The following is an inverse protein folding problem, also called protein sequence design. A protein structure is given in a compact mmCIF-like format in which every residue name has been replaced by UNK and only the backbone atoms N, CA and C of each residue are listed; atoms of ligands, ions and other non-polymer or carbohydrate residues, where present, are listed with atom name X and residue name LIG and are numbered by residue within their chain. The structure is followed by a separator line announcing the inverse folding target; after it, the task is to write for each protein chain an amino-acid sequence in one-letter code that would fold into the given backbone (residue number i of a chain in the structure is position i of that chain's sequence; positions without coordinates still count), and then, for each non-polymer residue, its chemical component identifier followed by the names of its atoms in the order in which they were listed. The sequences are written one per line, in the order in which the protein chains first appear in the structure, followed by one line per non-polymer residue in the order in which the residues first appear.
data_IF_469741434562
#
_entry.id   IF_469741434562
#
_cell.length_a   1.000
_cell.length_b   1.000
_cell.length_c   1.000
_cell.angle_alpha   90.00
_cell.angle_beta   90.00
_cell.angle_gamma   90.00
#
_symmetry.space_group_name_H-M   'P 1'
#
loop_
_entity.id
_entity.type
_entity.pdbx_description
1 polymer ?
#
# COMPACT_ATOMS: atom_id res chain seq x y z
N UNK A 1 -40.82 -9.43 42.72
CA UNK A 1 -41.41 -9.94 41.68
C UNK A 1 -40.58 -9.83 40.36
N UNK A 2 -40.34 -11.02 40.14
CA UNK A 2 -39.50 -11.36 38.71
C UNK A 2 -37.97 -10.89 38.08
N UNK A 3 -36.98 -12.02 38.85
CA UNK A 3 -35.77 -11.87 38.38
C UNK A 3 -35.76 -12.34 36.55
N UNK A 4 -35.23 -11.49 36.03
CA UNK A 4 -34.79 -12.52 34.14
C UNK A 4 -33.83 -12.91 34.39
N UNK A 5 -33.67 -14.36 33.98
CA UNK A 5 -32.44 -15.13 34.41
C UNK A 5 -31.21 -15.84 33.30
N UNK A 6 -30.51 -15.52 33.54
CA UNK A 6 -28.96 -16.16 32.75
C UNK A 6 -29.36 -17.40 32.84
N UNK A 7 -29.08 -17.75 31.34
CA UNK A 7 -29.18 -19.01 31.07
C UNK A 7 -27.53 -19.58 30.54
N UNK A 8 -26.44 -20.02 31.42
CA UNK A 8 -25.70 -20.67 30.71
C UNK A 8 -25.83 -22.12 30.06
N UNK A 9 -25.09 -22.44 28.52
CA UNK A 9 -25.14 -23.99 28.20
C UNK A 9 -24.14 -24.16 27.38
N UNK A 10 -23.72 -25.09 28.06
CA UNK A 10 -22.07 -25.39 27.62
C UNK A 10 -22.28 -26.70 27.61
N UNK A 11 -21.37 -27.06 26.23
CA UNK A 11 -20.59 -28.17 26.20
C UNK A 11 -21.11 -29.62 25.13
N UNK A 12 -20.22 -29.26 24.02
CA UNK A 12 -19.81 -30.08 22.64
C UNK A 12 -20.88 -30.90 22.33
N UNK A 13 -21.36 -31.30 20.82
CA UNK A 13 -21.05 -31.92 20.06
C UNK A 13 -21.49 -31.40 18.62
N UNK A 14 -20.45 -31.95 17.47
CA UNK A 14 -20.31 -32.19 16.22
C UNK A 14 -20.58 -31.60 15.35
N UNK A 15 -19.79 -31.24 14.37
CA UNK A 15 -19.22 -31.66 13.40
C UNK A 15 -19.14 -31.33 11.87
N UNK A 16 -18.38 -31.51 11.16
CA UNK A 16 -18.42 -31.14 9.21
C UNK A 16 -17.60 -29.39 9.63
N UNK A 17 -16.88 -29.10 9.09
CA UNK A 17 -15.97 -28.93 7.97
C UNK A 17 -14.42 -28.67 8.03
N UNK A 18 -13.55 -29.52 8.59
CA UNK A 18 -12.54 -29.88 7.81
C UNK A 18 -11.83 -31.07 6.98
N UNK A 19 -11.79 -29.79 5.74
CA UNK A 19 -11.63 -30.85 4.46
C UNK A 19 -10.12 -31.57 4.88
N UNK A 20 -9.49 -32.80 4.81
CA UNK A 20 -8.73 -33.73 4.71
C UNK A 20 -8.76 -33.95 4.07
N UNK A 21 -7.31 -34.20 3.35
CA UNK A 21 -6.73 -35.08 2.44
C UNK A 21 -6.17 -36.37 3.05
N UNK A 22 -6.81 -37.33 2.35
CA UNK A 22 -6.15 -38.68 2.54
C UNK A 22 -5.12 -39.08 1.88
N UNK A 23 -4.19 -39.41 2.65
CA UNK A 23 -2.81 -40.42 2.17
C UNK A 23 -3.39 -41.51 2.31
N UNK A 24 -3.65 -42.38 1.19
CA UNK A 24 -3.52 -43.81 0.79
C UNK A 24 -2.17 -44.66 0.97
N UNK A 25 -2.10 -45.39 2.47
CA UNK A 25 -0.97 -46.71 2.84
C UNK A 25 -2.17 -47.44 2.52
N UNK A 26 -1.75 -48.83 2.31
CA UNK A 26 -1.69 -50.26 2.73
C UNK A 26 -3.00 -50.79 2.63
N UNK A 27 -3.46 -51.86 1.29
CA UNK A 27 -3.76 -53.20 1.56
C UNK A 27 -3.37 -53.97 0.66
N UNK A 28 -2.80 -54.79 0.86
CA UNK A 28 -3.27 -56.24 0.57
C UNK A 28 -1.48 -57.23 1.13
N UNK A 29 -1.99 -57.78 2.35
CA UNK A 29 -2.07 -59.15 2.75
C UNK A 29 -2.64 -60.27 2.60
N UNK A 30 -2.30 -61.23 2.05
CA UNK A 30 -2.78 -62.33 2.25
C UNK A 30 -4.40 -62.76 1.46
N UNK A 31 -4.20 -63.04 0.25
CA UNK A 31 -5.01 -64.62 -0.31
C UNK A 31 -4.65 -65.42 -0.77
N UNK A 32 -3.72 -66.61 0.06
CA UNK A 32 -3.11 -67.66 -0.57
C UNK A 32 -4.32 -68.71 -1.56
N UNK A 33 -3.76 -68.96 -2.28
CA UNK A 33 -4.12 -70.53 -3.08
C UNK A 33 -3.79 -70.99 -4.02
N UNK A 34 -2.78 -71.90 -4.86
CA UNK A 34 -2.95 -72.80 -6.13
C UNK A 34 -2.35 -72.01 -7.35
N UNK A 35 -0.79 -72.40 -7.03
CA UNK A 35 -0.19 -72.27 -8.44
C UNK A 35 1.47 -72.69 -7.59
N UNK A 36 1.48 -73.62 -6.91
CA UNK A 36 2.86 -74.59 -6.51
C UNK A 36 3.12 -75.13 -7.88
N UNK A 37 4.12 -75.56 -7.97
CA UNK A 37 4.84 -76.63 -9.17
C UNK A 37 4.82 -76.33 -10.61
N UNK A 38 5.44 -75.18 -11.23
CA UNK A 38 6.26 -75.21 -12.38
C UNK A 38 7.87 -74.32 -12.14
N UNK A 39 8.33 -73.18 -11.12
CA UNK A 39 9.57 -72.76 -11.66
C UNK A 39 10.39 -72.76 -10.34
N UNK A 40 10.65 -74.05 -9.23
CA UNK A 40 11.01 -74.39 -8.47
C UNK A 40 12.75 -74.01 -8.57
N UNK A 41 12.96 -73.98 -9.86
CA UNK A 41 14.37 -75.01 -10.60
C UNK A 41 14.86 -73.73 -11.47
N UNK A 42 14.27 -72.61 -11.59
CA UNK A 42 14.61 -71.39 -12.24
C UNK A 42 15.20 -70.14 -11.38
N UNK A 43 14.80 -70.31 -10.09
CA UNK A 43 15.43 -69.26 -8.78
C UNK A 43 16.39 -69.65 -8.09
N UNK A 44 17.11 -70.48 -8.46
CA UNK A 44 18.55 -70.52 -7.37
C UNK A 44 19.52 -70.21 -8.54
N UNK A 45 19.49 -70.15 -9.90
CA UNK A 45 20.64 -69.42 -10.59
C UNK A 45 20.34 -68.21 -11.33
N UNK A 46 19.66 -67.12 -10.50
CA UNK A 46 20.12 -65.54 -10.54
C UNK A 46 19.68 -65.22 -8.78
N UNK A 47 20.53 -65.88 -8.09
CA UNK A 47 20.98 -65.22 -6.91
C UNK A 47 22.61 -65.05 -6.60
N UNK A 48 23.27 -65.07 -7.38
CA UNK A 48 24.67 -64.81 -7.78
C UNK A 48 25.10 -63.51 -8.46
N UNK A 49 23.67 -62.61 -8.96
CA UNK A 49 24.40 -61.39 -9.13
C UNK A 49 22.89 -60.15 -8.42
N UNK A 50 23.44 -60.04 -7.16
CA UNK A 50 23.22 -59.00 -6.66
C UNK A 50 22.78 -59.49 -4.97
N UNK A 51 24.18 -58.61 -4.45
CA UNK A 51 23.56 -57.86 -3.38
C UNK A 51 24.84 -56.67 -3.38
N UNK A 52 24.18 -55.37 -4.34
CA UNK A 52 24.89 -54.21 -4.43
C UNK A 52 23.62 -52.68 -4.22
N UNK A 53 22.67 -53.56 -3.18
CA UNK A 53 21.69 -52.17 -2.50
C UNK A 53 22.04 -52.05 -1.32
N UNK A 54 23.87 -52.05 -1.17
CA UNK A 54 23.64 -51.17 0.46
C UNK A 54 23.65 -49.63 0.04
N UNK A 55 23.23 -48.89 1.04
CA UNK A 55 23.15 -47.98 1.29
C UNK A 55 23.93 -47.08 0.07
N UNK A 56 23.51 -46.08 -0.64
CA UNK A 56 24.45 -45.19 -0.42
C UNK A 56 24.23 -43.43 0.37
N UNK A 57 24.74 -43.74 1.38
CA UNK A 57 25.23 -43.07 2.00
C UNK A 57 26.07 -42.40 1.08
N UNK A 58 26.27 -41.32 0.79
CA UNK A 58 27.20 -40.32 0.22
C UNK A 58 28.56 -40.55 1.19
N UNK A 59 29.38 -41.14 1.03
CA UNK A 59 30.37 -40.90 1.39
C UNK A 59 31.31 -39.76 0.55
N UNK A 60 31.22 -38.38 1.10
CA UNK A 60 31.68 -37.58 0.93
C UNK A 60 33.06 -37.12 0.80
N UNK A 61 34.06 -37.64 0.27
CA UNK A 61 35.30 -37.61 0.41
C UNK A 61 35.66 -36.27 0.79
N UNK A 62 36.38 -36.19 2.00
CA UNK A 62 36.90 -34.52 2.11
C UNK A 62 37.25 -33.63 0.79
N UNK A 63 38.52 -34.64 -0.34
CA UNK A 63 38.04 -33.71 -1.14
C UNK A 63 37.35 -33.59 -2.01
N UNK A 64 36.15 -34.57 -2.29
CA UNK A 64 35.38 -33.95 -3.04
C UNK A 64 34.70 -32.65 -2.89
N UNK A 65 34.55 -32.35 -1.47
CA UNK A 65 33.52 -31.43 -0.71
C UNK A 65 34.54 -30.18 -0.98
N UNK A 66 35.79 -30.59 -0.77
CA UNK A 66 37.08 -29.21 -0.88
C UNK A 66 36.85 -28.09 -2.20
N UNK A 67 36.50 -29.47 -3.51
CA UNK A 67 36.53 -29.12 -4.45
C UNK A 67 35.57 -28.46 -4.87
N UNK A 68 34.48 -28.85 -4.47
CA UNK A 68 32.88 -28.30 -4.72
C UNK A 68 32.92 -27.05 -3.98
N UNK A 69 33.48 -27.01 -2.74
CA UNK A 69 33.55 -25.48 -2.08
C UNK A 69 34.44 -24.26 -2.66
N UNK A 70 35.40 -25.09 -3.15
CA UNK A 70 36.32 -23.94 -4.15
C UNK A 70 35.70 -23.05 -5.64
N UNK A 71 34.93 -24.35 -6.15
CA UNK A 71 34.35 -24.27 -7.67
C UNK A 71 32.95 -23.14 -7.26
N UNK A 72 32.75 -23.05 -6.14
CA UNK A 72 31.35 -22.33 -5.54
C UNK A 72 31.87 -20.58 -5.38
N UNK A 73 33.18 -20.40 -4.49
CA UNK A 73 33.81 -19.49 -4.39
C UNK A 73 34.05 -19.31 -5.47
N UNK A 74 35.10 -19.47 -6.61
CA UNK A 74 35.30 -18.96 -7.92
C UNK A 74 34.03 -18.56 -8.66
N UNK A 75 33.01 -19.21 -8.88
CA UNK A 75 31.37 -19.42 -9.30
C UNK A 75 31.04 -17.58 -8.42
N UNK A 76 31.02 -17.29 -7.40
CA UNK A 76 30.74 -16.10 -6.96
C UNK A 76 31.41 -15.15 -7.22
N UNK A 77 32.67 -15.17 -7.30
CA UNK A 77 33.29 -13.81 -8.37
C UNK A 77 32.78 -12.94 -9.86
N UNK A 78 32.65 -13.75 -10.62
CA UNK A 78 31.87 -13.02 -11.67
C UNK A 78 30.31 -12.15 -11.20
N UNK A 79 29.69 -13.11 -10.26
CA UNK A 79 28.71 -12.42 -9.80
C UNK A 79 28.85 -11.09 -8.96
N UNK A 80 29.86 -11.48 -8.07
CA UNK A 80 30.49 -9.78 -7.21
C UNK A 80 31.10 -8.92 -8.23
N UNK A 81 31.46 -9.34 -8.97
CA UNK A 81 32.18 -8.37 -10.14
C UNK A 81 30.89 -7.38 -10.98
N UNK A 82 29.71 -8.65 -11.37
CA UNK A 82 29.05 -7.87 -12.35
C UNK A 82 27.94 -7.09 -10.82
N UNK A 83 27.96 -7.28 -9.89
CA UNK A 83 26.87 -6.58 -8.51
C UNK A 83 27.72 -5.18 -8.31
N UNK A 84 29.21 -5.64 -8.72
CA UNK A 84 30.02 -3.91 -9.00
C UNK A 84 30.04 -3.10 -9.64
N UNK A 85 29.53 -3.41 -10.93
CA UNK A 85 29.28 -2.73 -12.43
C UNK A 85 27.91 -2.07 -12.15
N UNK A 86 26.65 -2.89 -11.73
CA UNK A 86 25.58 -2.47 -11.19
C UNK A 86 25.31 -1.32 -10.11
N UNK A 87 26.21 -1.69 -9.21
CA UNK A 87 26.27 -0.59 -8.21
C UNK A 87 27.06 0.69 -8.26
N UNK A 88 27.80 0.44 -9.37
CA UNK A 88 28.28 2.27 -9.91
C UNK A 88 27.45 2.73 -11.05
N UNK A 89 26.70 1.76 -11.95
CA UNK A 89 25.68 2.47 -13.04
C UNK A 89 24.30 3.13 -11.88
N UNK A 90 24.48 2.49 -10.54
CA UNK A 90 23.24 3.38 -9.55
C UNK A 90 23.37 4.11 -8.80
N UNK A 91 24.88 4.30 -8.33
CA UNK A 91 25.52 5.85 -8.00
C UNK A 91 25.47 6.90 -9.26
N UNK A 92 25.65 6.41 -10.28
CA UNK A 92 25.52 7.18 -11.43
C UNK A 92 24.14 8.02 -11.98
N UNK A 93 23.24 7.39 -11.11
CA UNK A 93 21.48 7.56 -11.80
C UNK A 93 20.92 8.10 -10.21
N UNK A 94 22.06 8.38 -8.99
CA UNK A 94 21.36 8.78 -8.10
C UNK A 94 20.92 8.26 -7.01
N UNK A 95 20.66 6.46 -7.29
CA UNK A 95 19.87 5.88 -6.84
C UNK A 95 20.79 5.17 -5.49
N UNK A 96 20.62 5.92 -4.46
CA UNK A 96 21.63 5.56 -3.45
C UNK A 96 21.50 4.43 -2.62
N UNK A 97 20.13 4.07 -2.42
CA UNK A 97 19.41 3.02 -1.92
C UNK A 97 19.74 1.71 -2.93
N UNK A 98 19.88 1.36 -4.12
CA UNK A 98 20.03 0.42 -4.76
C UNK A 98 21.57 0.46 -5.05
N UNK A 99 22.15 1.46 -5.23
CA UNK A 99 23.95 1.33 -4.76
C UNK A 99 24.62 0.51 -3.66
N UNK A 100 23.76 1.42 -2.47
CA UNK A 100 24.28 0.67 -1.19
C UNK A 100 24.01 -0.97 -1.01
N UNK A 101 23.21 -1.43 -1.44
CA UNK A 101 22.47 -2.51 -0.94
C UNK A 101 23.30 -3.70 -2.47
N UNK A 102 23.80 -3.24 -3.68
CA UNK A 102 24.55 -3.84 -4.83
C UNK A 102 26.15 -3.74 -4.13
N UNK A 103 26.17 -3.08 -3.65
CA UNK A 103 27.57 -2.83 -3.01
C UNK A 103 27.91 -3.87 -1.64
N UNK A 104 26.89 -3.64 -0.87
CA UNK A 104 26.81 -4.61 0.40
C UNK A 104 26.83 -6.07 -0.37
N UNK A 105 25.90 -6.46 -1.25
CA UNK A 105 25.99 -7.81 -1.52
C UNK A 105 27.54 -8.01 -2.67
N UNK A 106 27.81 -7.43 -3.26
CA UNK A 106 29.87 -7.00 -3.66
C UNK A 106 30.57 -7.27 -2.86
N UNK A 107 30.57 -6.75 -1.77
CA UNK A 107 31.60 -7.19 -0.44
C UNK A 107 31.18 -8.85 -0.15
N UNK A 108 30.06 -9.09 -0.06
CA UNK A 108 29.58 -10.59 -0.16
C UNK A 108 29.68 -11.44 -0.58
N UNK A 109 29.97 -11.27 -1.79
CA UNK A 109 30.16 -12.28 -2.87
C UNK A 109 32.25 -12.19 -3.00
N UNK A 110 32.71 -10.97 -3.25
CA UNK A 110 34.52 -10.83 -3.38
C UNK A 110 35.05 -10.85 -1.84
N UNK A 111 35.47 -11.91 -1.52
CA UNK A 111 36.16 -12.05 0.14
C UNK A 111 37.38 -11.54 -1.12
N UNK A 112 38.27 -10.72 1.09
CA UNK A 112 39.54 -10.63 0.88
C UNK A 112 40.18 -11.61 0.42
N UNK A 113 41.26 -11.74 -0.61
CA UNK A 113 41.88 -12.78 -1.20
C UNK A 113 42.69 -12.25 -2.73
N UNK A 114 43.84 -13.01 -2.69
CA UNK A 114 44.86 -12.65 -3.42
C UNK A 114 43.91 -12.11 -5.16
N UNK A 115 43.27 -12.70 -5.38
CA UNK A 115 42.28 -13.03 -6.84
C UNK A 115 41.36 -11.54 -6.53
N UNK A 116 40.50 -11.43 -5.72
CA UNK A 116 39.43 -10.63 -5.87
C UNK A 116 39.68 -9.28 -4.98
N UNK A 117 40.97 -9.10 -4.08
CA UNK A 117 41.76 -8.17 -3.74
C UNK A 117 41.14 -6.66 -4.07
N UNK A 118 41.68 -6.42 -5.09
CA UNK A 118 41.19 -5.27 -5.83
C UNK A 118 39.44 -4.76 -6.41
N UNK A 119 39.20 -5.97 -6.12
CA UNK A 119 37.88 -5.76 -6.84
C UNK A 119 37.09 -5.15 -5.36
N UNK A 120 37.10 -6.13 -4.14
CA UNK A 120 36.70 -6.03 -2.99
C UNK A 120 36.88 -4.66 -2.65
N UNK A 121 38.35 -4.36 -2.77
CA UNK A 121 39.01 -2.82 -2.27
C UNK A 121 37.65 -1.78 -2.91
N UNK A 122 37.73 -2.23 -4.05
CA UNK A 122 36.56 -0.82 -4.79
C UNK A 122 34.97 -1.18 -4.19
N UNK A 123 34.95 -2.47 -4.05
CA UNK A 123 33.48 -2.74 -3.33
C UNK A 123 33.36 -1.86 -1.92
N UNK A 124 34.09 -2.35 -1.16
CA UNK A 124 34.06 -1.36 0.33
C UNK A 124 34.50 -0.35 0.06
N UNK A 125 35.00 0.57 -0.66
CA UNK A 125 35.03 2.07 -1.47
C UNK A 125 33.94 2.58 -1.48
N UNK A 126 32.82 1.72 -2.28
CA UNK A 126 32.09 1.93 -3.18
C UNK A 126 30.96 1.70 -2.08
N UNK A 127 30.75 1.12 -0.81
CA UNK A 127 30.16 0.49 -0.11
C UNK A 127 29.96 1.74 0.87
N UNK A 128 31.06 2.73 1.22
CA UNK A 128 31.26 3.86 2.18
C UNK A 128 30.69 4.74 1.54
N UNK A 129 31.06 4.93 0.02
CA UNK A 129 30.29 6.58 -0.13
C UNK A 129 29.37 6.62 -1.03
N UNK A 130 28.59 5.35 -1.09
CA UNK A 130 27.30 5.17 -1.08
C UNK A 130 26.52 5.26 -0.10
N UNK A 131 26.94 4.43 0.80
CA UNK A 131 26.42 4.80 2.35
C UNK A 131 26.44 6.19 2.98
N UNK A 132 27.30 6.71 2.73
CA UNK A 132 27.63 8.21 3.16
C UNK A 132 26.65 9.28 2.57
N UNK A 133 26.66 9.11 0.97
CA UNK A 133 25.41 9.34 -0.01
C UNK A 133 24.21 9.57 0.46
N UNK A 134 23.85 8.02 0.63
CA UNK A 134 22.31 7.58 1.20
C UNK A 134 22.02 8.13 2.61
N UNK A 135 23.08 8.20 3.58
CA UNK A 135 22.84 8.71 5.08
C UNK A 135 22.46 10.33 4.94
N UNK A 136 23.14 10.85 4.07
CA UNK A 136 23.25 12.47 3.46
C UNK A 136 21.99 12.58 3.08
N UNK A 137 20.57 11.73 2.13
CA UNK A 137 19.90 11.58 1.57
C UNK A 137 18.72 11.57 2.61
N UNK A 138 19.03 11.07 3.70
CA UNK A 138 18.10 10.32 4.91
C UNK A 138 18.12 11.86 6.10
N UNK A 139 19.40 12.39 5.77
CA UNK A 139 19.51 13.40 7.04
C UNK A 139 18.74 14.57 6.02
N UNK A 140 18.84 14.90 5.07
CA UNK A 140 17.91 16.20 4.28
C UNK A 140 16.65 15.45 4.12
N UNK A 141 16.09 14.78 4.67
CA UNK A 141 14.37 14.04 4.93
C UNK A 141 14.26 14.24 6.30
N UNK A 142 14.95 14.43 7.47
CA UNK A 142 14.98 14.66 8.76
C UNK A 142 15.18 13.13 9.13
N UNK A 143 15.34 11.73 8.88
CA UNK A 143 15.37 10.94 9.36
C UNK A 143 17.09 10.43 10.11
N UNK A 144 17.37 10.78 10.97
CA UNK A 144 18.67 11.10 11.29
C UNK A 144 18.43 9.48 11.67
N UNK A 145 17.60 8.84 12.41
CA UNK A 145 17.69 7.70 13.22
C UNK A 145 18.02 6.78 11.86
N UNK A 146 17.37 6.75 10.39
CA UNK A 146 17.94 5.98 9.67
C UNK A 146 19.03 5.86 9.46
N UNK A 147 20.16 7.61 9.49
CA UNK A 147 21.16 7.98 8.60
C UNK A 147 22.35 7.44 9.63
N UNK A 148 21.80 7.54 11.18
CA UNK A 148 22.72 6.76 12.45
C UNK A 148 22.82 5.41 11.77
N UNK A 149 21.99 4.86 11.69
CA UNK A 149 21.96 3.02 11.87
C UNK A 149 22.76 2.92 10.43
N UNK A 150 22.89 3.52 9.12
CA UNK A 150 23.21 3.24 7.83
C UNK A 150 25.22 3.69 8.31
N UNK A 151 25.36 4.36 8.99
CA UNK A 151 26.38 5.08 9.06
C UNK A 151 27.36 4.19 10.25
N UNK A 152 26.49 3.56 11.33
CA UNK A 152 27.02 2.57 12.42
C UNK A 152 26.97 0.98 11.55
N UNK A 153 26.64 0.89 10.58
CA UNK A 153 26.48 -0.76 9.64
C UNK A 153 28.29 -0.35 8.72
N UNK A 154 28.49 0.59 8.21
CA UNK A 154 29.36 1.16 7.22
C UNK A 154 30.35 0.86 8.36
N UNK A 155 30.38 1.39 9.22
CA UNK A 155 31.88 1.59 10.28
C UNK A 155 31.80 0.19 11.33
N UNK A 156 31.11 -0.71 10.77
CA UNK A 156 31.39 -1.96 12.04
C UNK A 156 32.31 -2.96 11.14
N UNK A 157 33.10 -3.59 12.03
CA UNK A 157 34.37 -4.37 11.87
C UNK A 157 34.13 -5.49 10.39
N UNK A 158 33.45 -5.35 9.98
CA UNK A 158 32.84 -6.66 9.03
C UNK A 158 33.30 -5.63 7.63
N UNK A 159 33.45 -4.34 7.63
CA UNK A 159 33.11 -3.61 6.16
C UNK A 159 34.74 -2.49 6.45
N UNK A 160 34.08 -1.52 7.00
CA UNK A 160 35.45 -0.33 7.02
C UNK A 160 35.66 0.42 8.11
N UNK A 161 35.77 0.08 9.39
CA UNK A 161 35.75 0.62 10.57
C UNK A 161 37.06 1.93 10.41
N UNK A 162 37.61 2.18 8.81
CA UNK A 162 38.54 4.01 8.87
C UNK A 162 37.77 4.27 7.90
N UNK A 163 36.61 4.32 7.76
CA UNK A 163 36.15 5.41 6.49
C UNK A 163 35.89 6.70 7.28
N UNK A 164 36.90 7.64 6.75
CA UNK A 164 36.78 8.65 7.25
C UNK A 164 35.44 9.33 7.02
N UNK A 165 34.93 9.87 5.81
CA UNK A 165 33.79 10.28 5.46
C UNK A 165 32.35 9.85 6.49
N UNK A 166 32.23 8.85 6.83
CA UNK A 166 31.23 8.24 7.46
C UNK A 166 31.83 8.54 8.85
N UNK A 167 32.85 8.15 9.57
CA UNK A 167 33.07 8.88 10.87
C UNK A 167 32.96 9.96 11.01
N UNK A 168 33.13 10.97 10.51
CA UNK A 168 33.09 12.67 10.52
C UNK A 168 31.67 12.86 10.36
N UNK A 169 30.60 12.05 9.17
CA UNK A 169 29.06 12.66 9.45
C UNK A 169 28.59 11.75 11.01
N UNK A 170 28.41 10.90 11.36
CA UNK A 170 28.50 10.15 12.07
C UNK A 170 28.92 11.23 13.48
N UNK A 171 29.50 11.56 13.69
CA UNK A 171 29.94 12.31 15.30
C UNK A 171 29.36 13.87 15.04
N UNK A 172 29.37 14.37 13.53
CA UNK A 172 28.25 15.33 13.70
C UNK A 172 26.81 14.97 13.80
N UNK A 173 26.47 13.78 13.29
CA UNK A 173 25.58 13.45 13.72
C UNK A 173 24.81 13.21 15.38
N UNK A 174 25.64 13.07 16.04
CA UNK A 174 25.51 12.76 17.43
C UNK A 174 25.98 14.46 18.56
N UNK A 175 26.63 15.15 17.49
CA UNK A 175 26.75 16.35 18.13
C UNK A 175 25.41 17.49 18.32
N UNK A 176 24.63 17.70 19.67
CA UNK A 176 23.89 18.19 19.92
C UNK A 176 23.76 19.68 18.72
N UNK A 177 22.20 19.47 18.26
CA UNK A 177 22.47 20.98 17.72
C UNK A 177 22.84 21.15 16.19
N UNK A 178 23.66 19.98 15.41
CA UNK A 178 24.62 20.09 14.38
C UNK A 178 23.58 19.69 13.15
N UNK A 179 22.23 18.81 13.34
CA UNK A 179 21.48 18.96 12.37
C UNK A 179 20.04 19.57 12.99
N UNK A 180 20.01 19.96 14.01
CA UNK A 180 18.96 20.80 14.66
C UNK A 180 18.72 21.68 14.18
N UNK A 181 18.22 21.81 13.05
CA UNK A 181 17.70 23.26 12.86
C UNK A 181 16.09 23.02 12.47
N UNK A 182 15.15 22.75 13.53
CA UNK A 182 13.91 23.78 14.03
C UNK A 182 12.86 23.15 13.43
N UNK A 183 12.96 21.74 13.56
CA UNK A 183 11.81 20.36 12.90
C UNK A 183 11.18 19.74 14.33
N UNK A 184 12.01 18.84 15.10
CA UNK A 184 11.86 18.14 15.68
C UNK A 184 12.13 17.91 16.97
N UNK A 185 11.22 18.83 17.91
CA UNK A 185 11.26 19.13 19.28
C UNK A 185 9.90 19.35 19.75
N UNK A 186 8.85 19.38 18.59
CA UNK A 186 7.24 19.72 19.74
C UNK A 186 7.45 17.53 20.24
N UNK A 187 7.37 17.96 21.29
CA UNK A 187 7.29 16.40 22.50
C UNK A 187 6.15 15.89 21.75
N UNK A 188 6.92 14.51 21.29
CA UNK A 188 6.26 13.17 21.04
C UNK A 188 4.74 13.14 22.46
N UNK A 189 5.25 13.92 23.70
CA UNK A 189 4.38 13.90 24.36
C UNK A 189 3.34 14.81 24.05
N UNK A 190 2.90 15.27 23.28
CA UNK A 190 1.55 15.83 22.95
C UNK A 190 0.71 14.74 22.68
N UNK A 191 -0.85 15.06 23.06
CA UNK A 191 -1.37 14.64 22.58
C UNK A 191 -2.21 15.28 21.28
N UNK A 192 -2.51 14.54 20.16
CA UNK A 192 -2.88 15.52 19.29
C UNK A 192 -4.62 15.74 18.76
N UNK A 193 -4.59 16.57 18.45
CA UNK A 193 -6.10 16.98 18.09
C UNK A 193 -7.33 15.95 17.64
N UNK A 194 -7.09 14.75 18.20
CA UNK A 194 -7.78 13.47 17.70
C UNK A 194 -7.49 13.06 18.71
N UNK A 195 -6.52 13.29 19.67
CA UNK A 195 -6.69 12.57 21.04
C UNK A 195 -5.98 10.83 20.83
N UNK A 196 -5.05 11.14 20.11
CA UNK A 196 -3.90 10.04 19.71
C UNK A 196 -2.30 10.91 20.05
N UNK A 197 -1.39 10.17 20.18
CA UNK A 197 0.02 10.54 20.56
C UNK A 197 0.65 11.48 19.46
N UNK A 198 0.80 12.18 19.33
CA UNK A 198 1.37 13.18 18.39
C UNK A 198 2.52 12.55 17.60
N UNK A 199 2.82 12.57 16.42
CA UNK A 199 3.56 11.80 15.53
C UNK A 199 4.42 12.66 15.34
N UNK A 200 6.16 12.07 15.04
CA UNK A 200 6.99 12.90 14.96
C UNK A 200 6.78 13.60 14.01
N UNK A 201 7.62 14.72 13.67
CA UNK A 201 7.23 15.45 12.11
C UNK A 201 7.23 14.96 10.82
N UNK A 202 8.58 14.06 10.22
CA UNK A 202 8.45 13.29 9.51
C UNK A 202 7.49 12.83 9.11
N UNK A 203 6.69 11.77 10.22
CA UNK A 203 6.04 10.88 10.16
C UNK A 203 4.95 12.06 10.29
N UNK A 204 3.81 12.97 10.51
CA UNK A 204 3.37 14.32 10.36
C UNK A 204 3.04 14.42 9.02
N UNK A 205 4.01 14.63 8.50
CA UNK A 205 4.23 14.96 7.27
C UNK A 205 3.72 14.24 5.82
N UNK A 206 4.34 13.35 6.54
CA UNK A 206 3.83 12.32 5.33
C UNK A 206 1.73 12.09 5.83
N UNK A 207 1.79 11.82 6.56
CA UNK A 207 0.05 12.06 6.98
C UNK A 207 -0.14 13.11 6.47
N UNK A 208 0.10 14.34 6.57
CA UNK A 208 -0.78 15.40 6.07
C UNK A 208 -0.94 15.21 4.22
N UNK A 209 0.65 14.41 3.64
CA UNK A 209 0.49 14.16 1.91
C UNK A 209 -1.18 13.64 1.65
N UNK A 210 -1.08 11.93 2.48
CA UNK A 210 -2.00 11.14 2.44
C UNK A 210 -3.24 11.95 2.66
N UNK A 211 -3.65 12.46 3.51
CA UNK A 211 -4.89 13.13 4.06
C UNK A 211 -5.70 14.01 2.99
N UNK A 212 -4.32 14.98 2.38
CA UNK A 212 -4.63 15.81 0.92
C UNK A 212 -5.27 14.95 -0.02
N UNK A 213 -4.33 13.72 -0.38
CA UNK A 213 -4.47 13.11 -1.49
C UNK A 213 -5.88 12.47 -1.22
N UNK A 214 -6.58 11.82 -0.01
CA UNK A 214 -7.76 11.36 0.48
C UNK A 214 -8.67 12.50 0.31
N UNK A 215 -8.61 13.64 0.78
CA UNK A 215 -9.33 14.52 0.48
C UNK A 215 -9.97 14.81 -0.83
N UNK A 216 -8.57 14.99 -1.84
CA UNK A 216 -8.83 15.27 -2.89
C UNK A 216 -9.79 14.31 -4.03
N UNK A 217 -9.54 12.83 -3.46
CA UNK A 217 -10.33 11.72 -3.61
C UNK A 217 -11.91 11.99 -3.45
N UNK A 218 -11.95 12.15 -2.44
CA UNK A 218 -13.72 12.28 -2.10
C UNK A 218 -13.98 13.74 -2.83
N UNK A 219 -13.76 15.01 -2.94
CA UNK A 219 -14.09 15.94 -3.64
C UNK A 219 -14.10 15.72 -4.87
N UNK A 220 -13.52 14.79 -5.40
CA UNK A 220 -13.42 14.37 -6.89
C UNK A 220 -14.68 13.43 -7.07
N UNK A 221 -14.96 12.41 -6.32
CA UNK A 221 -15.93 11.60 -5.72
C UNK A 221 -17.27 12.25 -6.00
N UNK A 222 -17.46 13.50 -5.22
CA UNK A 222 -18.52 14.43 -5.08
C UNK A 222 -18.63 14.50 -3.19
N UNK A 223 -17.98 13.66 -2.61
CA UNK A 223 -18.27 13.51 -1.55
C UNK A 223 -17.78 14.70 -0.75
N UNK A 224 -18.46 15.52 -1.29
CA UNK A 224 -17.95 16.80 -0.09
C UNK A 224 -17.84 16.57 1.82
N UNK A 225 -18.50 16.18 2.32
CA UNK A 225 -18.84 16.01 4.11
C UNK A 225 -17.16 15.26 4.22
N UNK A 226 -17.01 14.74 3.64
CA UNK A 226 -15.94 13.25 4.29
C UNK A 226 -14.70 14.51 3.39
N UNK A 227 -14.47 14.83 2.16
CA UNK A 227 -13.41 15.54 1.80
C UNK A 227 -13.32 16.62 3.00
N UNK A 228 -13.94 17.34 3.80
CA UNK A 228 -14.05 18.84 4.19
C UNK A 228 -13.19 18.17 5.63
N UNK A 229 -14.14 16.70 6.48
CA UNK A 229 -13.29 16.38 7.03
C UNK A 229 -11.47 15.75 7.30
N UNK A 230 -11.60 15.45 6.01
CA UNK A 230 -10.09 15.07 5.83
C UNK A 230 -9.26 16.20 5.52
N UNK A 231 -9.44 17.95 5.25
CA UNK A 231 -9.44 18.82 5.50
C UNK A 231 -8.90 19.57 6.59
N UNK A 232 -10.25 19.48 7.16
CA UNK A 232 -9.81 19.84 8.75
C UNK A 232 -9.37 18.92 9.52
N UNK A 233 -8.59 17.59 9.69
CA UNK A 233 -8.09 16.65 10.08
C UNK A 233 -6.74 17.09 9.65
N UNK A 234 -6.47 17.63 8.28
CA UNK A 234 -4.64 18.36 7.92
C UNK A 234 -4.57 19.54 8.80
N UNK A 235 -5.47 20.49 8.87
CA UNK A 235 -5.29 21.45 9.87
C UNK A 235 -5.42 21.30 11.17
N UNK A 236 -5.56 20.23 11.50
CA UNK A 236 -5.32 19.60 13.11
C UNK A 236 -4.26 19.55 13.30
N UNK A 237 -2.95 19.00 12.09
CA UNK A 237 -1.67 18.49 12.18
C UNK A 237 -0.81 19.43 12.04
N UNK A 238 -1.17 20.18 10.72
CA UNK A 238 -0.87 21.52 10.38
C UNK A 238 -2.12 22.88 10.33
N UNK A 239 -1.85 23.72 11.26
CA UNK A 239 -2.38 24.61 11.40
C UNK A 239 -2.11 25.93 10.37
N UNK A 240 -1.19 25.86 9.71
CA UNK A 240 -0.59 27.14 8.75
C UNK A 240 -0.88 26.22 6.93
N UNK A 241 -1.40 25.13 7.24
CA UNK A 241 -1.39 24.67 5.65
C UNK A 241 -2.18 25.42 4.76
N UNK A 242 -1.93 26.02 3.72
CA UNK A 242 -2.44 26.48 2.73
C UNK A 242 -3.57 25.74 1.82
N UNK A 243 -2.83 24.64 1.12
CA UNK A 243 -3.70 23.46 0.73
C UNK A 243 -4.64 22.88 1.08
N UNK A 244 -4.99 23.12 2.47
CA UNK A 244 -5.98 22.47 3.27
C UNK A 244 -7.24 23.29 2.85
N UNK A 245 -6.71 24.86 3.53
CA UNK A 245 -7.51 26.08 3.55
C UNK A 245 -8.07 26.54 2.14
N UNK A 246 -7.53 25.99 1.13
CA UNK A 246 -8.08 26.37 -0.57
C UNK A 246 -8.57 24.96 -0.93
N UNK A 247 -8.23 24.00 0.10
CA UNK A 247 -9.71 23.01 -0.79
C UNK A 247 -10.83 23.03 -0.14
N UNK A 248 -10.82 23.05 1.30
CA UNK A 248 -11.90 23.91 1.94
C UNK A 248 -12.75 24.89 1.34
N UNK A 249 -12.13 26.17 0.58
CA UNK A 249 -12.95 27.25 0.11
C UNK A 249 -13.73 26.55 -1.39
N UNK A 250 -12.51 26.02 -2.09
CA UNK A 250 -13.33 25.19 -3.13
C UNK A 250 -14.17 24.31 -3.09
N UNK A 251 -14.57 23.34 -1.59
CA UNK A 251 -15.59 22.89 -1.45
C UNK A 251 -16.75 23.55 -0.83
N UNK A 252 -16.53 24.90 -0.42
CA UNK A 252 -17.67 25.78 0.23
C UNK A 252 -18.16 26.14 -1.22
N UNK A 253 -17.26 26.89 -2.01
CA UNK A 253 -17.86 27.63 -3.52
C UNK A 253 -18.77 26.02 -4.10
N UNK A 254 -18.25 25.40 -4.87
CA UNK A 254 -19.00 23.88 -5.18
C UNK A 254 -20.67 23.95 -4.53
N UNK A 255 -20.65 23.99 -2.81
CA UNK A 255 -21.64 23.80 -2.65
C UNK A 255 -22.44 25.26 -2.73
N UNK A 256 -22.22 26.07 -2.58
CA UNK A 256 -22.82 27.41 -2.89
C UNK A 256 -23.06 27.35 -4.59
N UNK A 257 -21.78 27.35 -5.44
CA UNK A 257 -22.97 27.07 -7.03
C UNK A 257 -24.03 26.26 -7.60
N UNK A 258 -23.79 24.73 -6.26
CA UNK A 258 -24.98 23.64 -6.61
C UNK A 258 -26.00 24.46 -6.02
N UNK A 259 -26.44 25.00 -5.22
CA UNK A 259 -27.29 25.48 -4.55
C UNK A 259 -27.95 26.97 -5.70
N UNK A 260 -27.23 27.82 -6.08
CA UNK A 260 -28.09 28.52 -6.96
C UNK A 260 -28.44 27.99 -8.21
N UNK A 261 -27.65 26.93 -8.54
CA UNK A 261 -28.05 26.28 -9.99
C UNK A 261 -29.91 25.31 -9.30
N UNK A 262 -29.65 24.65 -8.59
CA UNK A 262 -30.64 24.36 -7.69
C UNK A 262 -32.39 25.58 -7.90
N UNK A 263 -31.81 26.77 -7.09
CA UNK A 263 -32.85 27.97 -7.00
C UNK A 263 -33.32 27.76 -8.46
N UNK A 264 -32.07 28.18 -9.36
CA UNK A 264 -32.54 28.79 -10.85
C UNK A 264 -33.14 27.88 -11.35
N UNK A 265 -32.71 26.46 -11.34
CA UNK A 265 -33.74 25.80 -12.18
C UNK A 265 -35.50 25.71 -11.32
N UNK A 266 -35.43 25.89 -10.37
CA UNK A 266 -36.65 25.37 -9.65
C UNK A 266 -37.73 26.76 -10.23
N UNK A 267 -36.68 28.09 -10.03
CA UNK A 267 -37.55 29.37 -10.37
C UNK A 267 -37.66 29.24 -12.20
N UNK A 268 -37.22 28.46 -13.00
CA UNK A 268 -37.33 28.22 -13.99
C UNK A 268 -38.02 27.33 -14.62
N UNK A 269 -38.45 26.48 -13.67
CA UNK A 269 -39.75 25.36 -13.56
C UNK A 269 -40.69 25.60 -13.54
N UNK A 270 -40.87 26.92 -12.04
CA UNK A 270 -42.26 28.05 -12.06
C UNK A 270 -42.78 28.54 -12.63
N UNK A 271 -41.80 29.56 -13.80
CA UNK A 271 -41.60 30.33 -15.03
C UNK A 271 -42.78 29.69 -15.92
N UNK A 272 -42.06 27.98 -16.60
CA UNK A 272 -42.17 27.15 -17.16
C UNK A 272 -43.77 27.03 -16.92
N UNK A 273 -43.89 26.70 -15.55
CA UNK A 273 -45.72 26.31 -15.51
C UNK A 273 -46.70 27.86 -15.79
N UNK A 274 -46.56 28.77 -15.09
CA UNK A 274 -46.92 29.95 -15.59
C UNK A 274 -47.30 30.25 -16.94
N UNK A 275 -45.93 29.79 -17.86
CA UNK A 275 -46.29 29.86 -19.21
C UNK A 275 -47.04 29.18 -19.96
N UNK A 276 -47.20 27.85 -19.19
CA UNK A 276 -48.19 27.21 -20.01
C UNK A 276 -49.41 26.61 -19.72
N UNK A 277 -49.88 27.79 -18.21
CA UNK A 277 -51.03 28.17 -18.07
C UNK A 277 -51.52 29.48 -19.21
N UNK A 278 -51.14 30.08 -19.39
CA UNK A 278 -51.09 31.26 -20.59
C UNK A 278 -51.02 30.56 -21.26
N UNK A 279 -50.43 29.47 -22.24
CA UNK A 279 -50.60 28.73 -23.70
C UNK A 279 -52.15 28.38 -23.98
N UNK A 280 -52.66 28.96 -25.31
CA UNK A 280 -53.27 28.29 -25.41
C UNK A 280 -53.49 26.99 -26.15
N UNK A 281 -54.61 26.49 -25.86
CA UNK A 281 -54.83 24.78 -26.63
C UNK A 281 -54.45 24.76 -27.84
N UNK A 282 -53.08 23.94 -28.24
CA UNK A 282 -52.91 23.69 -29.22
C UNK A 282 -54.35 23.62 -30.37
N UNK A 283 -54.55 24.12 -31.08
CA UNK A 283 -55.55 23.64 -32.17
C UNK A 283 -55.17 22.04 -32.65
N UNK A 284 -55.77 21.07 -32.73
CA UNK A 284 -55.92 19.82 -33.46
C UNK A 284 -56.23 19.91 -34.96
N UNK A 285 -54.99 19.84 -35.64
CA UNK A 285 -54.89 19.62 -37.53
C UNK A 285 -55.75 19.15 -37.61
N UNK A 286 -57.39 19.78 -38.32
CA UNK A 286 -58.16 18.34 -38.93
C UNK A 286 -59.63 18.73 -37.99
N UNK A 287 -59.86 19.27 -36.68
CA UNK A 287 -61.03 19.19 -35.96
C UNK A 287 -61.15 20.71 -36.31
N UNK A 288 -62.54 20.45 -36.91
CA UNK A 288 -63.74 21.33 -37.30
C UNK A 288 -64.24 22.17 -36.46
N UNK A 289 -63.82 22.37 -35.12
CA UNK A 289 -64.62 23.30 -34.24
C UNK A 289 -65.52 24.75 -34.58
N UNK A 290 -66.62 25.03 -34.13
CA UNK A 290 -67.25 26.05 -34.82
C UNK A 290 -66.12 27.32 -34.51
N UNK A 291 -66.73 28.05 -35.79
CA UNK A 291 -65.99 29.38 -35.40
C UNK A 291 -65.17 29.80 -33.93
N UNK A 292 -64.56 30.58 -33.26
CA UNK A 292 -64.33 31.35 -32.53
C UNK A 292 -65.51 32.98 -32.76
N UNK A 293 -67.11 32.83 -32.45
CA UNK A 293 -67.04 33.69 -31.99
C UNK A 293 -66.48 34.24 -31.18
N UNK A 294 -65.40 35.75 -31.32
CA UNK A 294 -65.15 37.29 -30.87
C UNK A 294 -66.59 37.53 -30.45
N UNK A 295 -66.88 37.54 -29.28
CA UNK A 295 -67.32 38.40 -28.23
C UNK A 295 -68.69 38.44 -27.45
N UNK A 296 -69.76 37.10 -27.56
CA UNK A 296 -70.91 36.50 -26.49
C UNK A 296 -71.37 35.70 -25.94
N UNK A 297 -70.06 35.24 -24.87
CA UNK A 297 -70.40 33.75 -24.21
C UNK A 297 -69.85 34.08 -22.92
N UNK A 298 -69.19 35.58 -22.52
CA UNK A 298 -68.34 35.36 -21.14
C UNK A 298 -69.34 35.88 -19.99
N UNK A 299 -70.18 35.86 -20.18
CA UNK A 299 -71.02 36.46 -19.15
C UNK A 299 -72.66 35.49 -18.81
N UNK A 300 -72.38 34.70 -18.32
CA UNK A 300 -73.60 34.38 -17.53
C UNK A 300 -73.08 33.30 -16.40
N UNK A 301 -71.90 33.47 -16.05
CA UNK A 301 -71.77 32.48 -15.16
C UNK A 301 -70.71 33.36 -13.76
N UNK A 302 -70.40 33.88 -14.14
CA UNK A 302 -69.30 35.16 -13.53
C UNK A 302 -70.17 36.12 -12.73
N UNK A 303 -71.34 36.90 -13.18
CA UNK A 303 -72.34 37.49 -12.54
C UNK A 303 -73.34 36.96 -11.36
N UNK A 304 -73.21 35.53 -11.61
CA UNK A 304 -73.95 34.48 -10.61
C UNK A 304 -73.34 33.63 -9.38
N UNK A 305 -71.45 33.89 -9.89
CA UNK A 305 -70.91 33.47 -9.05
C UNK A 305 -70.46 34.65 -8.01
N UNK A 306 -70.57 35.70 -8.12
CA UNK A 306 -70.50 36.73 -7.55
C UNK A 306 -71.55 36.85 -6.52
N UNK A 307 -72.90 36.98 -6.79
CA UNK A 307 -73.89 36.95 -5.92
C UNK A 307 -73.93 35.91 -4.89
N UNK A 308 -73.29 34.89 -5.09
CA UNK A 308 -73.64 33.82 -4.22
C UNK A 308 -72.45 33.73 -3.71
N UNK A 309 -71.19 34.41 -3.97
CA UNK A 309 -69.98 35.04 -2.48
C UNK A 309 -70.43 36.17 -1.80
N UNK A 310 -70.96 37.09 -2.55
CA UNK A 310 -71.57 38.25 -1.36
C UNK A 310 -72.48 38.31 -0.76
N UNK A 311 -73.59 37.23 -0.57
CA UNK A 311 -74.94 36.91 0.19
C UNK A 311 -74.33 35.75 1.38
N UNK A 312 -73.26 35.16 1.98
CA UNK A 312 -72.32 34.59 3.08
C UNK A 312 -71.87 35.60 4.23
#
# INVERSE_FOLDING_TARGET
MEQIKYKLVDVQLEGLLMKKIPENKSRYCASHSEAATAVAAALWAALVISPIIYATSFAQTPDSVAEREVQRRQAAIPEGEAALTRAKSAMKSKNYTLAHEEFKSAVSYLPDSVVSGKAHDQAVDGFCKSGVALAEARIAEGRNADAEAILSEILSDHYDPKCRPAHELYMRLRQPGSFDKTVRTVSSEGIDCEGRPALPFPERVERVKELLAEADSFHQSGQYDLAMKRYDQVLCLDPYNTAARRGQEKINNTRYQYGEEGYNETRSRQMWKVEGAWQQPVRKYGAVGPSAAVGSQRELGGTAAMTNKLNK
#
